data_IF_120359523920
#
_entry.id   IF_120359523920
#
_cell.length_a   1.000
_cell.length_b   1.000
_cell.length_c   1.000
_cell.angle_alpha   90.00
_cell.angle_beta   90.00
_cell.angle_gamma   90.00
#
_symmetry.space_group_name_H-M   'P 1'
#
loop_
_entity.id
_entity.type
_entity.pdbx_description
1 polymer ?
#
# COMPACT_ATOMS: atom_id res chain seq x y z
N UNK A 1 -1.57 9.69 9.54
CA UNK A 1 -0.77 10.39 10.57
C UNK A 1 0.57 11.30 10.27
N UNK A 2 0.83 11.88 10.57
CA UNK A 2 2.31 12.04 10.08
C UNK A 2 3.82 12.44 11.69
N UNK A 3 4.60 11.97 11.52
CA UNK A 3 5.38 11.89 12.13
C UNK A 3 7.42 12.46 11.72
N UNK A 4 8.02 12.89 12.54
CA UNK A 4 9.23 12.66 11.41
C UNK A 4 9.91 11.64 12.07
N UNK A 5 10.83 11.06 11.12
CA UNK A 5 11.47 9.55 11.16
C UNK A 5 12.27 9.76 12.14
N UNK A 6 13.50 10.53 12.64
CA UNK A 6 14.24 10.55 14.16
C UNK A 6 13.67 10.66 15.32
N UNK A 7 11.99 10.90 15.33
CA UNK A 7 11.31 10.46 16.31
C UNK A 7 10.84 9.25 16.65
N UNK A 8 11.13 8.22 15.42
CA UNK A 8 10.14 7.48 15.73
C UNK A 8 11.39 6.44 16.81
N UNK A 9 10.87 5.60 17.30
CA UNK A 9 11.43 4.66 18.51
C UNK A 9 11.69 3.61 17.60
N UNK A 10 12.89 3.04 18.53
CA UNK A 10 13.36 1.61 18.10
C UNK A 10 12.54 0.27 18.36
N UNK A 11 11.63 0.76 19.29
CA UNK A 11 10.56 -0.26 20.02
C UNK A 11 9.38 0.30 19.04
N UNK A 12 8.47 -0.80 18.44
CA UNK A 12 7.23 -1.51 17.77
C UNK A 12 6.28 -0.54 18.63
N UNK A 13 5.88 0.96 17.45
CA UNK A 13 4.38 1.74 17.83
C UNK A 13 3.47 1.19 16.91
N UNK A 14 2.42 1.41 17.33
CA UNK A 14 1.02 1.35 16.43
C UNK A 14 0.43 2.22 15.75
N UNK A 15 0.08 1.92 14.61
CA UNK A 15 -1.06 2.71 13.70
C UNK A 15 -2.20 2.27 13.24
N UNK A 16 -3.34 3.03 13.29
CA UNK A 16 -4.75 2.55 12.84
C UNK A 16 -5.06 3.77 12.18
N UNK A 17 -5.36 3.66 10.64
CA UNK A 17 -5.69 5.17 10.11
C UNK A 17 -7.03 3.97 8.74
N UNK A 18 -8.15 4.76 8.78
CA UNK A 18 -9.15 5.03 8.53
C UNK A 18 -9.32 5.69 7.01
N UNK A 19 -9.40 4.72 5.20
CA UNK A 19 -9.59 5.58 3.89
C UNK A 19 -11.00 5.20 4.11
N UNK A 20 -12.09 5.75 4.04
CA UNK A 20 -12.93 5.92 3.28
C UNK A 20 -13.62 4.21 4.05
N UNK A 21 -14.11 3.29 3.62
CA UNK A 21 -14.63 2.14 4.37
C UNK A 21 -13.05 0.83 4.29
N UNK A 22 -11.97 1.43 4.31
CA UNK A 22 -10.62 0.85 4.26
C UNK A 22 -10.01 1.00 5.57
N UNK A 23 -9.64 0.13 6.00
CA UNK A 23 -8.82 0.31 7.80
C UNK A 23 -7.14 -0.26 7.32
N UNK A 24 -6.07 0.81 7.63
CA UNK A 24 -4.37 0.17 7.07
C UNK A 24 -4.34 0.37 8.53
N UNK A 25 -3.73 -0.46 9.17
CA UNK A 25 -3.39 -1.03 10.69
C UNK A 25 -2.18 -2.04 10.70
N UNK A 26 -1.18 -1.36 11.69
CA UNK A 26 -0.18 -2.46 11.80
C UNK A 26 0.95 -1.45 13.02
N UNK A 27 1.72 -1.70 12.39
CA UNK A 27 3.20 -1.23 13.54
C UNK A 27 4.14 -0.85 12.49
N UNK A 28 4.97 0.29 13.02
CA UNK A 28 6.57 1.18 12.46
C UNK A 28 7.75 1.11 13.95
N UNK A 29 8.60 0.98 13.87
CA UNK A 29 9.56 1.34 14.07
C UNK A 29 11.01 2.04 13.68
N UNK A 30 11.47 2.11 14.07
CA UNK A 30 13.47 2.77 13.83
C UNK A 30 14.18 1.72 13.67
N UNK A 31 14.42 1.18 12.41
CA UNK A 31 16.08 0.15 12.27
C UNK A 31 16.87 0.27 12.32
N UNK A 32 17.13 1.76 11.69
CA UNK A 32 18.43 2.73 11.79
C UNK A 32 18.44 3.88 11.54
N UNK A 33 19.54 4.66 11.37
CA UNK A 33 19.40 5.97 12.07
C UNK A 33 18.70 7.11 10.86
N UNK A 34 18.97 6.37 9.74
CA UNK A 34 17.45 6.91 8.27
C UNK A 34 17.09 6.23 7.60
N UNK A 35 16.75 5.42 8.87
CA UNK A 35 15.64 4.10 8.01
C UNK A 35 14.64 4.19 9.36
N UNK A 36 13.43 3.52 8.78
CA UNK A 36 11.74 3.14 9.55
C UNK A 36 11.51 1.58 8.75
N UNK A 37 11.13 0.96 9.35
CA UNK A 37 10.63 -0.01 9.18
C UNK A 37 8.67 0.07 8.87
N UNK A 38 7.81 -0.09 8.45
CA UNK A 38 6.27 -0.08 8.58
C UNK A 38 5.75 -1.74 8.12
N UNK A 39 5.23 -2.20 9.14
CA UNK A 39 4.47 -3.86 8.80
C UNK A 39 3.13 -2.94 9.28
N UNK A 40 2.22 -3.25 7.84
CA UNK A 40 0.51 -3.36 7.95
C UNK A 40 -0.39 -4.54 7.44
N UNK A 41 -1.29 -4.21 7.73
CA UNK A 41 -2.14 -4.79 6.56
C UNK A 41 -3.64 -3.63 6.36
N UNK A 42 -3.81 -3.83 5.07
CA UNK A 42 -4.98 -3.25 4.80
C UNK A 42 -5.80 -4.38 4.74
N UNK A 43 -7.28 -3.97 5.10
CA UNK A 43 -8.58 -4.96 5.03
C UNK A 43 -9.89 -3.92 4.53
N UNK A 44 -10.88 -4.23 4.42
CA UNK A 44 -12.07 -3.42 4.22
C UNK A 44 -12.87 -3.76 2.49
N UNK A 45 -14.06 -3.01 2.72
CA UNK A 45 -14.41 -3.08 0.88
C UNK A 45 -13.83 -2.43 0.30
N UNK A 46 -13.61 -2.31 -0.72
CA UNK A 46 -12.69 -1.38 -1.84
C UNK A 46 -13.24 -1.42 -3.20
N UNK A 47 -13.31 -0.44 -3.50
CA UNK A 47 -13.73 0.01 -4.95
C UNK A 47 -13.25 -0.41 -6.23
N UNK A 48 -13.19 -1.07 -7.19
CA UNK A 48 -12.52 -1.82 -7.79
C UNK A 48 -13.28 -1.35 -9.54
N UNK A 49 -11.96 -0.97 -10.26
CA UNK A 49 -12.93 -0.98 -11.64
C UNK A 49 -12.38 -2.05 -12.72
N UNK A 50 -13.53 -2.44 -13.23
CA UNK A 50 -13.43 -4.10 -13.99
C UNK A 50 -12.56 -3.32 -15.24
N UNK A 51 -11.26 -4.35 -15.48
CA UNK A 51 -10.44 -3.99 -16.49
C UNK A 51 -11.09 -4.09 -17.71
N UNK A 52 -11.70 -5.28 -17.91
CA UNK A 52 -12.35 -5.91 -19.44
C UNK A 52 -13.65 -4.98 -19.70
N UNK A 53 -14.48 -4.71 -18.40
CA UNK A 53 -15.76 -4.09 -18.97
C UNK A 53 -16.15 -2.44 -18.56
N UNK A 54 -14.97 -1.86 -17.60
CA UNK A 54 -15.42 -0.41 -17.05
C UNK A 54 -16.14 -1.00 -16.09
N UNK A 55 -17.15 -1.46 -15.39
CA UNK A 55 -17.69 -1.71 -14.79
C UNK A 55 -17.31 -1.52 -13.10
N UNK A 56 -17.91 -1.19 -12.08
CA UNK A 56 -17.20 -0.82 -11.17
C UNK A 56 -17.79 -1.75 -9.86
N UNK A 57 -17.44 -2.23 -9.15
CA UNK A 57 -17.58 -3.50 -8.24
C UNK A 57 -16.90 -3.53 -7.11
N UNK A 58 -17.59 -4.03 -5.76
CA UNK A 58 -16.59 -3.79 -4.43
C UNK A 58 -15.83 -5.73 -4.65
N UNK A 59 -15.14 -5.34 -3.26
CA UNK A 59 -14.44 -6.87 -3.26
C UNK A 59 -14.05 -6.98 -1.69
N UNK A 60 -14.00 -7.78 -1.09
CA UNK A 60 -13.54 -7.76 0.38
C UNK A 60 -11.75 -8.18 0.63
N UNK A 61 -11.05 -7.10 1.02
CA UNK A 61 -9.84 -7.49 0.93
C UNK A 61 -9.01 -7.66 1.97
N UNK A 62 -7.84 -8.33 2.43
CA UNK A 62 -7.15 -8.33 3.51
C UNK A 62 -6.03 -8.61 2.98
N UNK A 63 -4.89 -7.63 2.93
CA UNK A 63 -3.51 -7.75 2.44
C UNK A 63 -2.60 -6.90 3.17
N UNK A 64 -1.40 -7.71 3.43
CA UNK A 64 -0.68 -7.38 4.18
C UNK A 64 0.22 -6.21 3.70
N UNK A 65 1.11 -5.46 3.77
CA UNK A 65 2.21 -4.81 3.01
C UNK A 65 3.32 -4.77 4.17
N UNK A 66 4.60 -4.28 3.71
CA UNK A 66 5.62 -3.94 4.51
C UNK A 66 6.67 -2.99 3.68
N UNK A 67 7.01 -1.74 4.70
CA UNK A 67 7.68 -0.58 3.59
C UNK A 67 8.97 -0.47 4.59
N UNK A 68 10.24 -0.17 3.89
CA UNK A 68 11.16 0.28 4.28
C UNK A 68 10.96 1.80 3.91
N UNK A 69 11.30 3.08 4.94
CA UNK A 69 11.80 3.73 4.71
C UNK A 69 12.71 5.32 5.10
N UNK A 70 12.75 5.61 4.23
CA UNK A 70 14.14 6.40 4.61
C UNK A 70 14.40 8.06 4.42
N UNK A 71 15.27 8.81 4.90
CA UNK A 71 15.31 9.98 5.03
C UNK A 71 16.14 10.25 4.15
N UNK A 72 17.08 9.94 3.08
CA UNK A 72 18.16 10.03 2.59
C UNK A 72 18.19 9.39 1.07
N UNK A 73 18.47 9.80 -0.12
CA UNK A 73 18.14 9.07 -1.08
C UNK A 73 19.51 8.12 -1.33
N UNK A 74 18.48 7.02 -1.76
CA UNK A 74 18.91 5.81 -2.26
C UNK A 74 19.90 5.65 -3.26
N UNK A 75 21.21 4.87 -3.40
CA UNK A 75 21.54 4.80 -4.74
C UNK A 75 21.03 3.85 -5.17
N UNK A 76 19.55 3.28 -6.43
CA UNK A 76 19.39 2.53 -7.11
C UNK A 76 20.24 0.95 -6.43
N UNK A 77 19.01 0.52 -5.40
CA UNK A 77 19.22 -0.65 -4.86
C UNK A 77 18.13 -1.64 -5.11
N UNK A 78 18.29 -3.13 -5.13
CA UNK A 78 17.24 -4.03 -5.48
C UNK A 78 15.76 -3.89 -4.42
N UNK A 79 15.64 -3.01 -3.81
CA UNK A 79 14.59 -2.87 -2.94
C UNK A 79 13.76 -1.96 -3.72
N UNK A 80 12.83 -2.27 -4.23
CA UNK A 80 11.27 -2.01 -5.10
C UNK A 80 10.25 -1.12 -3.89
N UNK A 81 10.11 -1.74 -2.71
CA UNK A 81 9.47 -1.19 -1.82
C UNK A 81 9.72 0.12 -0.21
N UNK A 82 10.63 1.10 -1.18
CA UNK A 82 11.46 1.86 -0.56
C UNK A 82 10.02 3.07 -0.72
N UNK A 83 10.33 3.95 0.16
CA UNK A 83 9.55 5.59 0.36
C UNK A 83 11.07 6.31 1.12
N UNK A 84 11.29 7.34 0.04
CA UNK A 84 12.24 8.26 0.10
C UNK A 84 11.88 9.41 0.96
N UNK A 85 11.51 9.42 1.78
CA UNK A 85 10.86 10.93 3.26
C UNK A 85 12.10 11.87 3.30
N UNK A 86 12.10 12.87 2.26
CA UNK A 86 13.61 13.71 2.09
C UNK A 86 13.66 15.01 2.88
N UNK A 87 11.99 15.12 3.21
CA UNK A 87 11.75 15.74 4.58
C UNK A 87 11.77 15.65 5.78
N UNK A 88 12.31 14.29 5.90
CA UNK A 88 12.01 13.17 7.01
C UNK A 88 10.66 13.13 7.65
N UNK A 89 9.87 13.65 7.21
CA UNK A 89 8.21 13.12 7.35
C UNK A 89 7.48 12.03 6.92
N UNK A 90 7.83 11.53 7.62
CA UNK A 90 6.82 9.84 7.42
C UNK A 90 5.24 10.34 7.21
N UNK A 91 4.65 9.97 6.59
CA UNK A 91 3.10 10.32 6.54
C UNK A 91 2.63 8.87 5.86
N UNK A 92 1.76 8.55 7.26
CA UNK A 92 1.21 7.29 7.04
C UNK A 92 -0.47 6.94 6.46
N UNK A 93 -0.81 8.56 6.56
CA UNK A 93 -1.73 8.43 5.52
C UNK A 93 -1.73 9.00 3.51
N UNK A 94 -0.52 8.97 3.59
CA UNK A 94 -0.09 9.33 1.61
C UNK A 94 0.33 7.67 2.46
N UNK A 95 0.70 7.28 3.04
CA UNK A 95 1.34 5.25 2.60
C UNK A 95 0.48 4.67 2.07
N UNK A 96 -0.85 4.56 3.50
CA UNK A 96 -1.80 4.27 3.22
C UNK A 96 -2.92 4.12 2.02
N UNK A 97 -2.81 5.14 1.45
CA UNK A 97 -3.52 5.71 -0.20
C UNK A 97 -2.62 5.18 -1.33
N UNK A 98 -1.11 5.14 -0.66
CA UNK A 98 -0.33 4.71 -2.30
C UNK A 98 -0.72 3.10 -2.34
N UNK A 99 -0.49 2.38 -0.95
CA UNK A 99 -0.78 0.87 -0.88
C UNK A 99 -2.40 0.61 -1.44
N UNK A 100 -3.59 1.11 -1.05
CA UNK A 100 -4.64 1.37 -1.55
C UNK A 100 -4.63 1.45 -3.14
N UNK A 101 -4.25 2.41 -3.45
CA UNK A 101 -4.26 2.96 -5.10
C UNK A 101 -3.24 1.35 -5.75
N UNK A 102 -2.29 1.00 -5.28
CA UNK A 102 -1.24 -0.27 -5.75
C UNK A 102 -2.29 -1.27 -5.97
N UNK A 103 -3.25 -1.34 -4.47
CA UNK A 103 -4.54 -2.74 -4.98
C UNK A 103 -4.86 -2.38 -6.03
N UNK A 104 -5.65 -1.04 -6.32
CA UNK A 104 -6.94 -0.72 -7.48
C UNK A 104 -6.16 -0.72 -8.56
N UNK A 105 -5.03 -0.83 -8.60
CA UNK A 105 -3.78 -0.86 -10.22
C UNK A 105 -3.57 -2.01 -10.50
N UNK A 106 -3.79 -3.36 -9.43
CA UNK A 106 -3.62 -4.66 -10.56
C UNK A 106 -4.75 -5.30 -11.11
N UNK A 107 -4.52 -6.01 -11.63
CA UNK A 107 -5.54 -6.53 -12.47
C UNK A 107 -6.90 -7.39 -11.95
N UNK A 108 -8.02 -6.69 -12.53
CA UNK A 108 -9.32 -6.55 -11.40
C UNK A 108 -10.53 -7.22 -12.54
N UNK A 109 -11.48 -8.24 -12.21
CA UNK A 109 -12.31 -8.39 -13.33
C UNK A 109 -13.87 -8.71 -12.77
N UNK A 110 -14.98 -8.06 -13.28
CA UNK A 110 -15.83 -8.23 -11.93
C UNK A 110 -16.42 -10.12 -12.52
N UNK A 111 -17.33 -10.37 -11.89
CA UNK A 111 -17.95 -12.02 -11.85
C UNK A 111 -18.38 -12.14 -13.37
N UNK A 112 -18.91 -10.72 -13.79
CA UNK A 112 -19.67 -11.43 -15.36
C UNK A 112 -18.07 -11.50 -16.53
N UNK A 113 -17.00 -10.88 -16.14
CA UNK A 113 -15.53 -10.92 -17.36
C UNK A 113 -15.13 -12.14 -16.18
N UNK A 114 -14.98 -12.54 -15.16
CA UNK A 114 -14.23 -13.91 -14.86
C UNK A 114 -14.96 -15.34 -15.60
N UNK A 115 -16.01 -15.51 -16.24
CA UNK A 115 -16.39 -16.72 -16.80
C UNK A 115 -16.46 -16.24 -18.45
N UNK A 116 -15.59 -15.61 -18.95
CA UNK A 116 -15.78 -15.17 -20.25
C UNK A 116 -14.62 -15.75 -20.74
N UNK A 117 -14.53 -16.78 -21.39
CA UNK A 117 -13.14 -17.80 -21.84
C UNK A 117 -13.02 -17.71 -23.08
N UNK A 118 -13.04 -16.20 -23.33
CA UNK A 118 -12.72 -15.90 -25.19
C UNK A 118 -11.34 -15.09 -24.73
N UNK A 119 -10.07 -16.33 -25.16
CA UNK A 119 -9.16 -15.35 -25.58
C UNK A 119 -9.45 -15.31 -26.86
N UNK A 120 -8.87 -14.16 -27.23
CA UNK A 120 -8.67 -13.83 -28.74
C UNK A 120 -7.18 -14.59 -29.38
N UNK A 121 -7.54 -15.61 -29.97
CA UNK A 121 -7.07 -16.26 -30.59
C UNK A 121 -6.31 -15.18 -32.22
N UNK A 122 -5.23 -14.87 -31.81
CA UNK A 122 -4.54 -13.71 -33.33
C UNK A 122 -4.50 -15.04 -34.02
N UNK A 123 -5.32 -15.11 -35.20
CA UNK A 123 -4.82 -15.89 -36.29
C UNK A 123 -3.89 -15.52 -36.99
#
# INVERSE_FOLDING_TARGET
MQILLRKIRETENRFDIKVDEISCSGYFWRSGKHKAEIEGKIQGNISLSCDRCGEQFFEDIEEPFHIEVIDQPLKVTDCLDVIECLDGIVDFDMICKSEIASIQSEYHLCEKCKDIDEFEIEY
#
